data_IF_007882953087
#
_entry.id   IF_007882953087
#
_cell.length_a   1.000
_cell.length_b   1.000
_cell.length_c   1.000
_cell.angle_alpha   90.00
_cell.angle_beta   90.00
_cell.angle_gamma   90.00
#
_symmetry.space_group_name_H-M   'P 1'
#
loop_
_entity.id
_entity.type
_entity.pdbx_description
1 polymer ?
#
# COMPACT_ATOMS: atom_id res chain seq x y z
N UNK A 1 -13.87 2.42 27.40
CA UNK A 1 -13.17 3.43 26.80
C UNK A 1 -12.86 2.85 25.40
N UNK A 2 -14.02 3.29 24.59
CA UNK A 2 -13.78 3.74 23.30
C UNK A 2 -13.11 4.11 22.62
N UNK A 3 -12.74 4.05 22.09
CA UNK A 3 -11.62 4.56 20.90
C UNK A 3 -12.09 4.71 19.63
N UNK A 4 -12.81 6.49 19.69
CA UNK A 4 -13.38 6.74 18.52
C UNK A 4 -12.62 7.46 17.86
N UNK A 5 -12.19 6.48 16.32
CA UNK A 5 -11.43 6.99 15.28
C UNK A 5 -12.06 8.15 14.40
N UNK A 6 -11.57 9.27 15.16
CA UNK A 6 -12.32 10.56 14.26
C UNK A 6 -11.51 10.63 13.16
N UNK A 7 -12.08 10.49 12.04
CA UNK A 7 -11.79 10.41 10.27
C UNK A 7 -12.22 12.06 10.25
N UNK A 8 -11.42 12.77 10.07
CA UNK A 8 -11.87 14.28 9.90
C UNK A 8 -11.95 14.21 8.73
N UNK A 9 -13.21 14.02 8.19
CA UNK A 9 -13.74 14.72 6.54
C UNK A 9 -14.41 16.04 6.85
N UNK A 10 -12.98 16.86 6.30
CA UNK A 10 -13.31 18.33 6.83
C UNK A 10 -14.51 18.53 5.78
N UNK A 11 -15.59 19.02 6.04
CA UNK A 11 -16.41 19.73 5.45
C UNK A 11 -16.16 20.92 4.76
N UNK A 12 -16.13 20.58 3.14
CA UNK A 12 -15.80 21.80 2.36
C UNK A 12 -17.11 23.01 2.46
N UNK A 13 -16.56 23.72 3.22
CA UNK A 13 -17.46 25.11 3.69
C UNK A 13 -16.58 26.30 2.20
N UNK A 14 -17.43 26.46 1.21
CA UNK A 14 -17.84 27.06 -0.20
C UNK A 14 -17.63 28.51 0.53
N UNK A 15 -17.01 29.23 0.54
CA UNK A 15 -16.82 30.85 0.59
C UNK A 15 -16.98 30.97 -1.07
N UNK A 16 -17.89 31.47 -1.47
CA UNK A 16 -18.18 32.29 -2.74
C UNK A 16 -17.76 33.75 -2.42
N UNK A 17 -16.61 33.87 -3.51
CA UNK A 17 -16.33 35.22 -3.92
C UNK A 17 -17.01 35.11 -5.63
N UNK A 18 -17.07 36.25 -5.85
CA UNK A 18 -17.41 36.72 -7.30
C UNK A 18 -16.67 37.02 -7.84
N UNK A 19 -16.15 36.50 -9.46
CA UNK A 19 -15.27 38.01 -10.28
C UNK A 19 -16.09 37.06 -11.61
N UNK A 20 -16.05 38.02 -12.36
CA UNK A 20 -17.14 38.64 -13.54
C UNK A 20 -16.86 37.81 -14.80
N UNK A 21 -18.00 37.84 -15.95
CA UNK A 21 -17.62 36.71 -17.01
C UNK A 21 -16.93 37.96 -17.38
N UNK A 22 -15.85 37.00 -18.50
CA UNK A 22 -15.62 37.53 -20.22
C UNK A 22 -15.87 35.61 -21.44
N UNK A 23 -17.12 35.97 -21.72
CA UNK A 23 -17.34 35.42 -22.66
C UNK A 23 -16.78 35.26 -23.92
N UNK A 24 -15.43 33.79 -24.54
CA UNK A 24 -14.80 33.74 -25.37
C UNK A 24 -15.46 32.39 -26.74
N UNK A 25 -16.10 32.35 -27.25
CA UNK A 25 -16.64 31.38 -28.27
C UNK A 25 -15.25 30.42 -28.74
N UNK A 26 -15.80 29.39 -28.36
CA UNK A 26 -14.97 28.48 -28.82
C UNK A 26 -15.79 27.33 -29.99
N UNK A 27 -15.41 27.57 -30.87
CA UNK A 27 -16.58 26.39 -31.89
C UNK A 27 -15.66 25.30 -31.84
N UNK A 28 -16.26 24.05 -31.66
CA UNK A 28 -15.87 22.94 -32.08
C UNK A 28 -16.31 22.41 -33.57
N UNK A 29 -15.18 22.02 -33.85
CA UNK A 29 -15.19 21.36 -35.57
C UNK A 29 -15.09 19.71 -35.29
N UNK A 30 -16.56 19.36 -35.35
CA UNK A 30 -16.48 17.72 -35.66
C UNK A 30 -16.13 17.33 -36.83
N UNK A 31 -15.24 16.61 -36.65
CA UNK A 31 -14.06 15.66 -37.29
C UNK A 31 -14.48 14.16 -36.80
N UNK A 32 -14.58 13.01 -37.58
CA UNK A 32 -14.86 11.91 -37.18
C UNK A 32 -13.53 11.00 -37.84
N UNK A 33 -13.63 9.75 -37.36
CA UNK A 33 -12.70 8.82 -38.01
C UNK A 33 -11.30 9.07 -37.47
N UNK A 34 -10.86 7.87 -36.66
CA UNK A 34 -10.80 6.58 -36.63
C UNK A 34 -9.84 5.71 -35.56
N UNK A 35 -10.43 4.84 -34.79
CA UNK A 35 -10.34 3.58 -34.74
C UNK A 35 -8.36 2.74 -34.29
N UNK A 36 -8.08 1.79 -34.18
CA UNK A 36 -7.06 0.56 -33.67
C UNK A 36 -5.62 1.95 -33.07
N UNK A 37 -4.94 1.02 -32.21
CA UNK A 37 -4.39 -0.47 -31.84
C UNK A 37 -4.10 -0.30 -30.62
N UNK A 38 -4.32 -1.10 -29.90
CA UNK A 38 -3.58 -2.05 -28.64
C UNK A 38 -3.23 -3.13 -28.86
N UNK A 39 -2.19 -3.92 -29.51
CA UNK A 39 -1.41 -5.09 -29.80
C UNK A 39 -1.38 -5.68 -28.22
N UNK A 40 -1.04 -6.80 -28.57
CA UNK A 40 -1.18 -7.69 -28.76
C UNK A 40 -0.27 -9.10 -27.19
N UNK A 41 -0.92 -9.96 -26.82
CA UNK A 41 -0.48 -11.56 -26.04
C UNK A 41 -1.05 -12.14 -25.81
N UNK A 42 -2.03 -13.03 -26.13
CA UNK A 42 -1.80 -13.93 -27.10
C UNK A 42 -2.78 -14.02 -28.51
N UNK A 43 -2.74 -14.01 -29.46
CA UNK A 43 -3.47 -14.45 -30.54
C UNK A 43 -3.06 -15.56 -31.24
N UNK A 44 -3.08 -16.84 -30.67
CA UNK A 44 -3.04 -18.02 -31.47
C UNK A 44 -4.95 -18.81 -31.70
N UNK A 45 -5.27 -18.31 -32.33
CA UNK A 45 -6.46 -19.07 -32.94
C UNK A 45 -7.50 -19.88 -31.47
N UNK A 46 -8.35 -19.42 -31.51
CA UNK A 46 -9.84 -20.35 -30.64
C UNK A 46 -11.31 -19.72 -31.65
N UNK A 47 -11.43 -20.16 -32.19
CA UNK A 47 -13.41 -19.67 -32.86
C UNK A 47 -13.79 -18.88 -32.09
N UNK A 48 -15.05 -18.14 -32.83
CA UNK A 48 -15.92 -17.16 -32.29
C UNK A 48 -16.90 -17.70 -31.44
N UNK A 49 -16.67 -18.58 -30.69
CA UNK A 49 -17.51 -19.74 -29.75
C UNK A 49 -17.34 -18.71 -28.17
N UNK A 50 -16.32 -17.97 -28.17
CA UNK A 50 -15.57 -17.84 -26.49
C UNK A 50 -15.76 -15.86 -26.65
N UNK A 51 -16.17 -15.50 -27.83
CA UNK A 51 -16.08 -14.43 -28.05
C UNK A 51 -17.31 -13.18 -26.88
N UNK A 52 -18.24 -13.88 -26.68
CA UNK A 52 -19.23 -13.33 -25.43
C UNK A 52 -18.64 -13.73 -23.75
N UNK A 53 -17.88 -14.70 -23.65
CA UNK A 53 -17.76 -14.85 -22.08
C UNK A 53 -16.20 -13.83 -22.05
N UNK A 54 -15.25 -13.79 -23.48
CA UNK A 54 -14.30 -12.54 -23.16
C UNK A 54 -14.91 -11.52 -23.07
N UNK A 55 -16.17 -10.88 -23.41
CA UNK A 55 -16.52 -9.75 -23.37
C UNK A 55 -17.22 -9.58 -22.22
N UNK A 56 -17.90 -10.85 -21.71
CA UNK A 56 -18.53 -10.52 -20.23
C UNK A 56 -17.16 -10.30 -19.22
N UNK A 57 -15.91 -10.68 -19.39
CA UNK A 57 -14.37 -10.64 -18.63
C UNK A 57 -14.64 -9.62 -18.25
N UNK A 58 -14.15 -8.41 -19.65
CA UNK A 58 -14.00 -6.80 -20.17
C UNK A 58 -14.79 -6.35 -19.14
N UNK A 59 -16.03 -6.67 -19.38
CA UNK A 59 -17.26 -5.99 -18.30
C UNK A 59 -17.36 -6.09 -17.06
N UNK A 60 -16.79 -7.04 -16.69
CA UNK A 60 -16.47 -7.48 -14.82
C UNK A 60 -15.82 -6.46 -14.66
N UNK A 61 -14.72 -6.68 -15.65
CA UNK A 61 -13.19 -6.08 -14.67
C UNK A 61 -13.58 -4.36 -15.04
N UNK A 62 -14.65 -4.00 -15.77
CA UNK A 62 -14.78 -2.45 -15.90
C UNK A 62 -16.24 -2.21 -15.04
N UNK A 63 -16.83 -3.13 -13.85
CA UNK A 63 -17.53 -2.85 -13.31
C UNK A 63 -19.06 -2.85 -13.78
N UNK A 64 -19.08 -2.86 -15.00
CA UNK A 64 -20.68 -2.67 -15.33
C UNK A 64 -20.85 -4.51 -15.90
N UNK A 65 -21.11 -4.71 -14.77
CA UNK A 65 -21.53 -5.75 -14.09
C UNK A 65 -23.08 -6.36 -14.38
N UNK A 66 -24.32 -5.09 -14.34
CA UNK A 66 -25.67 -5.74 -15.04
C UNK A 66 -25.55 -6.04 -16.93
N UNK A 67 -24.53 -5.33 -17.46
CA UNK A 67 -24.42 -5.68 -18.75
C UNK A 67 -23.79 -7.16 -18.78
N UNK A 68 -22.30 -7.55 -18.08
CA UNK A 68 -21.79 -8.92 -17.87
C UNK A 68 -23.19 -9.72 -17.52
N UNK A 69 -23.80 -9.66 -16.38
CA UNK A 69 -25.08 -10.15 -16.21
C UNK A 69 -26.26 -10.86 -17.67
N UNK A 70 -26.65 -9.90 -18.84
CA UNK A 70 -27.45 -9.78 -19.30
C UNK A 70 -26.75 -10.61 -20.40
N UNK A 71 -25.42 -10.54 -20.85
CA UNK A 71 -24.92 -11.07 -21.98
C UNK A 71 -24.63 -12.85 -21.48
N UNK A 72 -23.98 -13.10 -20.30
CA UNK A 72 -24.16 -14.65 -19.82
C UNK A 72 -25.43 -15.45 -19.41
N UNK A 73 -26.67 -14.47 -19.08
CA UNK A 73 -28.25 -14.98 -19.11
C UNK A 73 -28.12 -15.52 -20.05
N UNK A 74 -27.68 -15.17 -21.70
CA UNK A 74 -28.09 -15.64 -22.88
C UNK A 74 -27.07 -16.36 -22.88
N UNK A 75 -26.21 -16.72 -22.59
CA UNK A 75 -24.93 -17.89 -22.80
C UNK A 75 -26.07 -18.92 -21.97
N UNK A 76 -26.49 -19.05 -20.76
CA UNK A 76 -26.98 -19.44 -20.12
C UNK A 76 -28.20 -20.94 -20.28
N UNK A 77 -29.23 -19.69 -21.31
CA UNK A 77 -30.01 -19.86 -21.58
C UNK A 77 -29.92 -20.98 -22.81
N UNK A 78 -29.02 -20.75 -23.24
CA UNK A 78 -28.52 -21.53 -24.62
C UNK A 78 -27.58 -22.67 -23.98
N UNK A 79 -26.94 -22.93 -23.19
CA UNK A 79 -26.46 -24.01 -22.43
C UNK A 79 -26.14 -23.40 -20.69
N UNK A 80 -26.80 -24.38 -20.09
CA UNK A 80 -27.18 -23.99 -18.86
C UNK A 80 -25.78 -25.00 -17.75
N UNK A 81 -25.22 -25.53 -18.51
CA UNK A 81 -24.24 -26.43 -17.90
C UNK A 81 -22.36 -25.67 -18.34
N UNK A 82 -23.04 -24.55 -18.99
CA UNK A 82 -21.44 -23.74 -18.79
C UNK A 82 -20.80 -23.34 -17.64
N UNK A 83 -19.82 -24.41 -17.11
CA UNK A 83 -19.37 -23.94 -15.48
C UNK A 83 -18.51 -22.59 -16.07
N UNK A 84 -17.97 -21.69 -16.79
CA UNK A 84 -17.61 -20.91 -17.03
C UNK A 84 -18.29 -19.38 -17.06
N UNK A 85 -19.67 -19.64 -17.75
CA UNK A 85 -20.35 -18.73 -17.74
C UNK A 85 -21.13 -18.45 -16.27
N UNK A 86 -21.40 -19.83 -15.36
CA UNK A 86 -21.38 -19.82 -14.12
C UNK A 86 -20.99 -19.17 -13.29
N UNK A 87 -19.81 -19.28 -13.41
CA UNK A 87 -18.50 -18.71 -12.53
C UNK A 87 -18.74 -16.90 -12.55
N UNK A 88 -18.75 -16.26 -13.76
CA UNK A 88 -18.50 -15.02 -14.75
C UNK A 88 -19.82 -14.48 -13.59
N UNK A 89 -20.63 -15.29 -13.93
CA UNK A 89 -22.58 -14.49 -13.20
C UNK A 89 -21.64 -14.53 -11.87
N UNK A 90 -21.55 -15.63 -11.24
CA UNK A 90 -20.81 -15.10 -9.83
C UNK A 90 -20.10 -14.14 -9.53
N UNK A 91 -19.22 -14.08 -10.07
CA UNK A 91 -18.52 -12.80 -9.86
C UNK A 91 -19.52 -11.58 -9.87
N UNK A 92 -20.25 -11.51 -11.56
CA UNK A 92 -20.77 -10.29 -11.41
C UNK A 92 -21.96 -9.83 -10.87
N UNK A 93 -22.96 -10.62 -10.28
CA UNK A 93 -23.52 -10.86 -8.63
C UNK A 93 -22.67 -10.39 -7.37
N UNK A 94 -21.53 -10.77 -7.53
CA UNK A 94 -20.56 -10.35 -6.14
C UNK A 94 -20.66 -8.88 -6.61
N UNK A 95 -20.13 -8.63 -6.96
CA UNK A 95 -19.89 -6.85 -7.84
C UNK A 95 -20.78 -5.98 -7.89
N UNK A 96 -22.65 -6.71 -7.51
CA UNK A 96 -23.32 -6.06 -7.59
C UNK A 96 -23.55 -6.05 -5.98
N UNK A 97 -23.36 -7.17 -5.53
CA UNK A 97 -22.96 -6.89 -3.41
C UNK A 97 -24.56 -8.42 -3.57
N UNK A 98 -24.92 -8.70 -4.60
CA UNK A 98 -26.38 -9.83 -4.49
C UNK A 98 -25.76 -10.92 -4.41
N UNK A 99 -24.93 -11.18 -3.21
CA UNK A 99 -24.07 -12.28 -2.63
C UNK A 99 -25.14 -13.90 -2.43
N UNK A 100 -26.11 -13.95 -2.35
CA UNK A 100 -27.17 -14.81 -2.02
C UNK A 100 -26.65 -15.61 -4.06
N UNK A 101 -27.31 -14.82 -5.33
CA UNK A 101 -26.73 -15.47 -6.35
C UNK A 101 -25.63 -15.53 -6.59
N UNK A 102 -24.74 -14.62 -6.19
CA UNK A 102 -23.34 -15.07 -6.46
C UNK A 102 -22.70 -17.04 -6.00
N UNK A 103 -23.38 -17.03 -5.04
CA UNK A 103 -23.44 -18.26 -3.86
C UNK A 103 -24.18 -19.24 -4.20
N UNK A 104 -25.06 -18.70 -5.23
CA UNK A 104 -25.97 -20.25 -6.17
C UNK A 104 -24.68 -20.42 -6.90
N UNK A 105 -24.24 -19.45 -8.38
CA UNK A 105 -23.80 -19.34 -9.72
C UNK A 105 -22.68 -20.06 -9.06
N UNK A 106 -21.64 -19.73 -8.01
CA UNK A 106 -20.62 -20.47 -7.68
C UNK A 106 -20.82 -21.77 -7.23
N UNK A 107 -21.32 -22.31 -6.51
CA UNK A 107 -21.95 -23.93 -5.42
C UNK A 107 -22.12 -24.74 -7.49
N UNK A 108 -22.89 -24.03 -8.11
CA UNK A 108 -23.40 -25.02 -9.96
C UNK A 108 -22.05 -24.94 -10.26
N UNK A 109 -20.74 -23.59 -10.72
CA UNK A 109 -19.87 -24.37 -11.42
C UNK A 109 -19.06 -25.00 -10.86
N UNK A 110 -19.07 -24.87 -9.16
CA UNK A 110 -18.24 -25.97 -8.64
C UNK A 110 -18.75 -27.58 -8.88
N UNK A 111 -19.96 -27.54 -9.14
CA UNK A 111 -20.45 -28.84 -9.58
C UNK A 111 -19.83 -29.09 -11.23
N UNK A 112 -20.11 -28.40 -12.01
CA UNK A 112 -20.08 -28.74 -13.45
C UNK A 112 -18.38 -28.77 -13.23
N UNK A 113 -17.70 -28.17 -13.00
CA UNK A 113 -15.61 -28.36 -12.91
C UNK A 113 -15.27 -29.53 -12.24
N UNK A 114 -16.25 -30.84 -11.80
CA UNK A 114 -15.98 -31.74 -11.71
C UNK A 114 -14.79 -32.41 -11.62
N UNK A 115 -14.30 -32.62 -12.98
CA UNK A 115 -13.09 -33.00 -13.27
C UNK A 115 -11.97 -32.05 -14.18
N UNK A 116 -12.07 -30.76 -13.56
CA UNK A 116 -11.30 -29.42 -13.96
C UNK A 116 -11.03 -29.18 -12.01
N UNK A 117 -9.79 -29.82 -11.59
CA UNK A 117 -9.74 -29.59 -10.43
C UNK A 117 -8.59 -28.02 -10.15
N UNK A 118 -8.48 -27.61 -10.68
CA UNK A 118 -7.90 -26.19 -10.82
C UNK A 118 -8.90 -25.16 -10.94
N UNK A 119 -9.85 -25.43 -12.13
CA UNK A 119 -10.79 -24.22 -12.05
C UNK A 119 -11.83 -24.59 -11.23
N UNK A 120 -12.07 -25.80 -10.15
CA UNK A 120 -12.69 -25.67 -9.17
C UNK A 120 -12.31 -25.52 -8.20
N UNK A 121 -10.83 -25.16 -7.86
CA UNK A 121 -10.32 -24.54 -6.49
C UNK A 121 -10.26 -22.50 -6.73
N UNK A 122 -10.60 -22.43 -7.74
CA UNK A 122 -10.42 -21.17 -8.40
C UNK A 122 -12.07 -20.82 -8.24
N UNK A 123 -12.69 -21.56 -8.19
CA UNK A 123 -14.37 -20.90 -7.79
C UNK A 123 -14.60 -21.31 -6.21
N UNK A 124 -13.98 -22.65 -5.70
CA UNK A 124 -14.02 -22.52 -4.32
C UNK A 124 -13.64 -21.37 -3.49
N UNK A 125 -12.33 -20.78 -4.35
CA UNK A 125 -11.63 -19.57 -3.74
C UNK A 125 -12.27 -18.32 -3.49
N UNK A 126 -13.55 -17.87 -4.53
CA UNK A 126 -14.25 -17.08 -5.18
C UNK A 126 -15.51 -17.45 -4.02
N UNK A 127 -15.98 -18.69 -3.90
CA UNK A 127 -17.29 -18.71 -3.02
C UNK A 127 -16.48 -18.54 -1.42
N UNK A 128 -15.67 -19.32 -0.99
CA UNK A 128 -15.24 -19.01 0.21
C UNK A 128 -14.72 -17.14 0.79
N UNK A 129 -14.28 -16.16 -0.34
CA UNK A 129 -14.54 -15.06 -0.21
C UNK A 129 -15.37 -14.47 0.24
N UNK A 130 -17.11 -14.60 -0.62
CA UNK A 130 -18.04 -14.41 -0.65
C UNK A 130 -18.60 -14.46 0.87
N UNK A 131 -18.39 -16.11 1.16
CA UNK A 131 -18.60 -16.16 2.47
C UNK A 131 -17.88 -15.35 4.02
N UNK A 132 -16.92 -15.39 3.63
CA UNK A 132 -15.58 -14.62 4.72
C UNK A 132 -16.47 -13.24 5.21
N UNK A 133 -16.87 -12.24 3.47
CA UNK A 133 -17.26 -11.22 3.37
C UNK A 133 -18.61 -10.91 4.24
N UNK A 134 -20.00 -12.33 3.89
CA UNK A 134 -20.75 -12.95 4.46
C UNK A 134 -20.45 -12.90 6.24
N UNK A 135 -19.55 -12.99 6.73
CA UNK A 135 -19.02 -13.45 7.91
C UNK A 135 -19.71 -14.85 8.43
N UNK A 136 -20.34 -15.99 7.25
CA UNK A 136 -20.29 -17.05 6.99
C UNK A 136 -19.21 -18.12 7.14
N UNK A 137 -18.66 -17.81 8.35
CA UNK A 137 -17.23 -18.22 8.98
C UNK A 137 -16.84 -19.57 7.96
N UNK A 138 -17.84 -20.47 8.98
CA UNK A 138 -18.09 -22.04 9.08
C UNK A 138 -18.07 -22.77 7.16
N UNK A 139 -18.82 -22.19 6.31
CA UNK A 139 -18.74 -22.08 5.08
C UNK A 139 -17.58 -21.93 4.24
N UNK A 140 -16.85 -20.61 4.88
CA UNK A 140 -16.03 -20.11 3.91
C UNK A 140 -14.40 -20.68 4.31
N UNK A 141 -14.38 -21.22 5.53
CA UNK A 141 -13.08 -22.48 6.33
C UNK A 141 -13.50 -23.53 5.86
N UNK A 142 -14.57 -24.14 5.69
CA UNK A 142 -15.48 -25.44 4.70
C UNK A 142 -14.27 -25.57 3.29
N UNK A 143 -14.76 -24.47 2.86
CA UNK A 143 -14.58 -24.68 1.01
C UNK A 143 -12.74 -24.61 1.34
N UNK A 144 -11.57 -23.53 1.97
CA UNK A 144 -10.80 -23.33 2.05
C UNK A 144 -9.81 -24.88 2.57
N UNK A 145 -10.50 -25.40 3.37
CA UNK A 145 -10.05 -26.89 3.96
C UNK A 145 -9.82 -27.76 2.53
N UNK A 146 -11.31 -27.35 1.84
CA UNK A 146 -11.11 -28.51 0.57
C UNK A 146 -9.57 -27.82 -0.46
N UNK A 147 -9.63 -26.99 -0.69
CA UNK A 147 -8.31 -26.39 -1.16
C UNK A 147 -7.04 -26.53 -0.90
N UNK A 148 -6.72 -26.45 0.27
CA UNK A 148 -5.61 -26.70 1.24
C UNK A 148 -5.42 -28.24 1.65
N UNK A 149 -6.83 -28.80 0.99
CA UNK A 149 -6.22 -30.21 1.47
C UNK A 149 -5.84 -31.08 -0.07
N UNK A 150 -6.03 -30.26 -1.47
CA UNK A 150 -6.06 -31.15 -2.57
C UNK A 150 -5.00 -30.41 -3.45
N UNK A 151 -4.45 -29.14 -2.68
CA UNK A 151 -2.99 -29.00 -3.24
C UNK A 151 -1.41 -28.79 -2.91
N UNK A 152 -0.72 -29.03 -3.33
CA UNK A 152 0.94 -28.63 -2.78
C UNK A 152 1.43 -27.85 -3.67
N UNK A 153 0.49 -27.02 -4.17
CA UNK A 153 1.09 -25.57 -4.48
C UNK A 153 1.39 -24.29 -3.36
N UNK A 154 2.55 -24.07 -3.59
CA UNK A 154 2.74 -22.63 -3.03
C UNK A 154 2.12 -20.83 -3.07
N UNK A 155 2.05 -20.76 -4.24
CA UNK A 155 1.06 -20.10 -4.50
C UNK A 155 -0.64 -19.95 -4.08
N UNK A 156 -1.11 -20.96 -4.43
CA UNK A 156 -2.60 -21.41 -4.03
C UNK A 156 -2.64 -20.71 -2.38
N UNK A 157 -1.58 -21.83 -1.37
CA UNK A 157 -1.49 -21.77 -0.30
C UNK A 157 -1.24 -20.36 0.40
N UNK A 158 -0.46 -19.66 -0.13
CA UNK A 158 -0.18 -17.98 0.02
C UNK A 158 -1.67 -17.49 -0.30
N UNK A 159 -2.54 -17.12 -1.26
CA UNK A 159 -3.86 -17.23 -1.81
C UNK A 159 -4.45 -17.69 -0.10
N UNK A 160 -4.68 -18.82 0.06
CA UNK A 160 -5.09 -18.77 1.48
C UNK A 160 -4.74 -18.46 2.44
N UNK A 161 -3.39 -18.02 2.34
CA UNK A 161 -2.83 -17.22 4.03
C UNK A 161 -3.95 -16.13 3.81
N UNK A 162 -3.62 -15.38 2.70
CA UNK A 162 -4.07 -14.07 3.17
C UNK A 162 -5.73 -13.77 3.29
N UNK A 163 -6.36 -15.05 2.75
CA UNK A 163 -8.21 -14.77 3.94
C UNK A 163 -8.18 -14.72 4.68
N UNK A 164 -6.96 -15.71 5.62
CA UNK A 164 -7.39 -15.89 6.78
C UNK A 164 -6.36 -15.61 8.13
N UNK A 165 -5.19 -15.51 7.41
CA UNK A 165 -4.23 -14.76 8.15
C UNK A 165 -2.47 -14.52 7.95
N UNK A 166 -1.62 -14.14 8.28
CA UNK A 166 -0.41 -13.72 7.60
C UNK A 166 0.01 -14.48 6.58
N UNK A 167 0.81 -14.11 5.73
CA UNK A 167 1.05 -15.59 4.91
C UNK A 167 2.49 -15.69 4.85
N UNK A 168 3.21 -15.19 5.92
CA UNK A 168 4.45 -16.09 6.33
C UNK A 168 4.67 -16.52 8.11
N UNK A 169 5.58 -16.85 8.22
CA UNK A 169 5.73 -17.04 9.85
C UNK A 169 5.79 -15.21 10.27
N UNK A 170 5.23 -14.85 11.62
CA UNK A 170 5.47 -13.33 12.26
C UNK A 170 6.00 -13.72 13.11
N UNK A 171 6.83 -12.52 14.07
CA UNK A 171 7.00 -12.31 15.33
C UNK A 171 6.99 -10.96 15.78
N UNK A 172 6.84 -10.78 17.33
CA UNK A 172 6.69 -9.46 17.96
C UNK A 172 7.82 -9.11 18.53
N UNK A 173 8.48 -8.24 17.67
CA UNK A 173 9.76 -7.52 18.39
C UNK A 173 9.28 -6.43 19.67
N UNK A 174 8.69 -5.62 19.68
CA UNK A 174 8.27 -4.91 20.78
C UNK A 174 7.27 -5.00 21.59
N UNK A 175 6.83 -4.70 22.34
CA UNK A 175 5.27 -4.65 23.71
C UNK A 175 5.76 -3.58 24.87
N UNK A 176 4.31 -3.33 25.41
CA UNK A 176 4.10 -2.45 26.42
C UNK A 176 2.85 -1.88 25.67
N UNK A 177 2.82 -1.24 26.70
CA UNK A 177 2.01 0.45 26.81
C UNK A 177 2.23 1.44 25.77
N UNK A 178 3.20 1.67 25.24
CA UNK A 178 4.21 2.47 24.40
C UNK A 178 3.83 2.02 23.21
N UNK A 179 3.11 3.28 22.00
CA UNK A 179 3.17 2.98 20.51
C UNK A 179 4.07 2.68 19.99
N UNK A 180 4.79 2.31 19.14
CA UNK A 180 6.24 1.95 18.62
C UNK A 180 5.71 1.95 16.96
N UNK A 181 6.46 2.96 16.53
CA UNK A 181 6.53 3.52 14.76
C UNK A 181 7.69 3.25 13.90
N UNK A 182 7.51 3.28 12.61
CA UNK A 182 8.49 3.62 11.45
C UNK A 182 9.69 2.67 11.49
N UNK A 183 9.70 1.69 11.75
CA UNK A 183 11.13 0.45 12.19
C UNK A 183 11.89 0.47 10.74
N UNK A 184 12.84 1.16 10.78
CA UNK A 184 14.05 0.93 10.04
C UNK A 184 15.25 0.06 10.02
N UNK A 185 15.97 -0.50 8.81
CA UNK A 185 16.82 -1.13 8.85
C UNK A 185 18.23 -0.80 8.82
N UNK A 186 19.12 -0.80 9.68
CA UNK A 186 21.03 -0.28 9.15
C UNK A 186 21.05 -1.11 8.05
N UNK A 187 22.03 -0.38 7.16
CA UNK A 187 22.35 -0.77 6.30
C UNK A 187 23.17 -2.48 6.27
N UNK A 188 23.48 -2.85 6.75
CA UNK A 188 23.86 -4.21 6.83
C UNK A 188 22.72 -4.80 7.32
N UNK A 189 21.62 -4.52 8.07
CA UNK A 189 20.23 -5.28 8.21
C UNK A 189 20.60 -5.76 9.51
N UNK A 190 21.35 -5.58 10.72
CA UNK A 190 21.84 -6.19 12.13
C UNK A 190 21.05 -5.51 13.13
N UNK A 191 20.72 -4.01 12.95
CA UNK A 191 19.89 -2.90 13.83
C UNK A 191 18.36 -2.06 13.24
N UNK A 192 17.36 -2.11 14.00
CA UNK A 192 16.38 -1.56 13.53
C UNK A 192 15.99 -0.16 14.59
N UNK A 193 16.10 0.82 13.80
CA UNK A 193 15.98 2.26 14.80
C UNK A 193 14.33 1.95 14.49
N UNK A 194 13.32 3.06 15.62
CA UNK A 194 12.07 3.38 15.35
C UNK A 194 12.22 4.61 15.99
N UNK A 195 10.76 4.72 15.93
CA UNK A 195 10.08 6.20 17.35
C UNK A 195 9.14 5.09 18.17
N UNK A 196 8.81 5.23 19.62
CA UNK A 196 8.57 5.11 20.42
C UNK A 196 8.18 6.35 21.25
N UNK A 197 6.42 6.04 21.24
CA UNK A 197 6.10 7.13 22.15
C UNK A 197 5.47 6.51 23.68
N UNK A 198 6.65 7.58 24.28
CA UNK A 198 6.09 6.84 25.46
C UNK A 198 5.87 8.39 26.32
N UNK A 199 4.53 8.11 27.31
CA UNK A 199 3.84 9.52 28.05
C UNK A 199 3.79 10.75 27.04
N UNK A 200 3.40 10.72 26.31
CA UNK A 200 3.13 11.29 25.18
C UNK A 200 4.53 12.39 24.20
N UNK A 201 5.47 11.85 24.19
CA UNK A 201 6.64 11.99 23.55
C UNK A 201 7.24 10.94 22.68
N UNK A 202 7.57 11.35 21.45
CA UNK A 202 7.63 10.54 20.10
C UNK A 202 9.46 10.61 20.40
N UNK A 203 9.95 9.46 20.54
CA UNK A 203 11.81 9.85 21.08
C UNK A 203 12.42 8.27 19.97
N UNK A 204 13.69 8.64 19.52
CA UNK A 204 14.28 7.05 18.87
C UNK A 204 14.31 6.48 19.58
N UNK A 205 14.80 5.16 18.83
CA UNK A 205 15.39 4.12 19.78
C UNK A 205 16.15 2.98 18.51
N UNK A 206 17.35 2.32 19.01
CA UNK A 206 17.71 1.58 18.18
C UNK A 206 17.57 0.57 18.86
N UNK A 207 17.06 -0.85 18.28
CA UNK A 207 17.13 -2.35 18.52
C UNK A 207 18.00 -3.38 17.69
N UNK A 208 18.29 -4.47 18.08
CA UNK A 208 18.66 -5.54 17.18
C UNK A 208 17.63 -6.55 16.34
N UNK A 209 17.95 -7.12 15.54
CA UNK A 209 17.00 -7.86 15.11
C UNK A 209 15.93 -9.04 15.55
N UNK A 210 16.62 -9.22 16.92
CA UNK A 210 15.62 -10.04 17.92
C UNK A 210 14.94 -9.15 18.98
N UNK A 211 14.47 -7.82 18.90
CA UNK A 211 13.42 -7.16 19.69
C UNK A 211 14.49 -6.52 21.07
N UNK A 212 15.82 -6.92 20.73
CA UNK A 212 16.15 -6.42 21.79
C UNK A 212 16.59 -4.60 22.12
N UNK A 213 15.92 -3.99 22.15
CA UNK A 213 16.70 -2.42 22.89
C UNK A 213 18.00 -2.05 23.32
N UNK A 214 19.00 -1.71 22.09
CA UNK A 214 20.44 -1.20 22.50
C UNK A 214 20.16 -0.05 23.28
N UNK A 215 19.48 1.06 22.43
CA UNK A 215 20.10 2.36 22.64
C UNK A 215 18.38 3.27 22.45
N UNK A 216 19.04 4.20 23.71
CA UNK A 216 17.72 5.43 22.81
C UNK A 216 18.26 6.52 22.71
N UNK A 217 18.14 6.67 21.22
CA UNK A 217 19.31 7.56 20.46
C UNK A 217 18.80 8.87 20.67
N UNK A 218 17.49 9.48 20.96
CA UNK A 218 17.46 10.79 21.41
C UNK A 218 16.17 11.66 22.87
N UNK A 219 16.90 12.54 23.23
CA UNK A 219 15.69 12.91 24.64
C UNK A 219 15.02 13.98 24.36
N UNK A 220 13.73 14.19 24.46
CA UNK A 220 13.13 15.57 23.88
C UNK A 220 11.61 15.41 24.52
N UNK A 221 11.11 16.61 25.12
CA UNK A 221 10.21 16.54 26.10
C UNK A 221 9.17 17.47 24.82
N UNK A 222 9.84 18.21 23.78
CA UNK A 222 8.86 19.24 23.75
C UNK A 222 8.42 19.27 22.19
N UNK A 223 8.79 17.77 21.58
CA UNK A 223 8.79 17.52 20.29
C UNK A 223 8.64 16.60 20.12
N UNK A 224 7.80 15.85 18.77
CA UNK A 224 7.69 14.51 18.61
C UNK A 224 8.84 13.90 17.43
N UNK A 225 9.26 13.15 17.89
CA UNK A 225 10.47 12.75 16.89
C UNK A 225 9.85 11.73 16.21
N UNK A 226 10.10 11.30 14.89
CA UNK A 226 9.49 9.96 14.28
C UNK A 226 9.98 9.03 13.17
N UNK A 227 9.66 9.50 12.16
CA UNK A 227 10.68 8.96 10.94
C UNK A 227 12.16 8.77 10.84
N UNK A 228 12.27 7.77 10.75
CA UNK A 228 13.96 8.24 10.93
C UNK A 228 14.99 7.43 9.77
N UNK A 229 15.76 7.36 9.38
CA UNK A 229 16.96 6.43 8.78
C UNK A 229 18.53 6.49 9.16
N UNK A 230 19.39 5.72 9.02
CA UNK A 230 20.65 5.19 9.08
C UNK A 230 21.31 5.91 8.16
N UNK A 231 21.79 6.64 7.90
CA UNK A 231 23.08 7.89 6.71
C UNK A 231 23.88 6.78 6.39
N UNK A 232 24.49 7.17 5.16
CA UNK A 232 25.94 6.34 4.88
C UNK A 232 27.03 6.31 6.01
N UNK A 233 27.26 7.10 7.23
CA UNK A 233 27.98 7.21 8.34
C UNK A 233 26.94 6.23 9.34
N UNK A 234 26.88 5.06 9.78
CA UNK A 234 26.23 4.31 10.23
C UNK A 234 26.00 4.87 11.88
N UNK A 235 26.67 5.65 12.16
CA UNK A 235 26.99 6.29 13.25
C UNK A 235 26.05 7.53 13.63
N UNK A 236 25.23 7.71 12.34
CA UNK A 236 24.33 8.96 12.15
C UNK A 236 22.65 8.27 11.64
N UNK A 237 22.35 8.98 12.36
CA UNK A 237 20.29 8.93 12.32
C UNK A 237 20.43 10.59 11.45
N UNK A 238 19.07 10.08 10.53
CA UNK A 238 18.71 11.55 9.55
C UNK A 238 17.10 11.23 10.61
N UNK A 239 15.98 12.28 10.85
CA UNK A 239 14.78 12.12 11.16
C UNK A 239 14.18 13.04 11.34
N UNK A 240 12.66 12.83 11.13
CA UNK A 240 11.53 13.83 11.08
C UNK A 240 11.11 14.26 12.78
N UNK A 241 11.00 15.99 13.30
CA UNK A 241 10.99 16.41 14.57
C UNK A 241 9.62 16.98 14.50
N UNK A 242 8.82 17.18 14.94
CA UNK A 242 7.36 18.46 15.01
C UNK A 242 7.39 18.67 16.37
N UNK A 243 7.22 19.85 16.61
CA UNK A 243 6.68 20.52 17.96
C UNK A 243 5.52 19.79 18.37
N UNK A 244 5.85 19.53 19.75
CA UNK A 244 4.06 19.08 20.33
C UNK A 244 3.42 19.87 20.31
N UNK A 245 2.53 19.74 19.57
CA UNK A 245 1.17 20.85 19.95
C UNK A 245 -0.31 20.20 19.74
N UNK A 246 -0.41 18.72 20.30
CA UNK A 246 -1.13 18.22 20.98
C UNK A 246 -1.18 16.96 21.89
N UNK A 247 -1.97 16.01 22.41
CA UNK A 247 -1.72 14.86 22.96
C UNK A 247 -1.92 13.64 22.24
N UNK A 248 -2.33 14.03 20.56
CA UNK A 248 -2.74 12.92 19.43
C UNK A 248 -1.23 12.79 19.09
N UNK A 249 -0.92 11.43 19.26
CA UNK A 249 -0.29 11.34 17.64
C UNK A 249 -1.07 10.61 16.98
N UNK A 250 -1.07 10.97 15.62
CA UNK A 250 -1.81 11.20 14.17
C UNK A 250 -1.17 10.45 13.64
N UNK A 251 -1.06 8.66 13.05
CA UNK A 251 -0.94 8.26 12.31
C UNK A 251 -1.21 8.76 10.41
N UNK A 252 -0.56 9.12 9.95
CA UNK A 252 -1.31 9.25 9.10
C UNK A 252 -0.79 8.54 7.80
N UNK A 253 -1.71 8.15 7.14
CA UNK A 253 -1.25 7.35 5.49
C UNK A 253 -1.11 7.90 4.22
N UNK A 254 -1.65 9.37 4.98
CA UNK A 254 -1.19 10.11 3.14
C UNK A 254 -1.19 11.45 4.11
N UNK A 255 -0.29 12.32 3.71
CA UNK A 255 -0.29 13.35 3.91
C UNK A 255 -1.18 14.59 2.77
N UNK A 256 -1.36 15.93 3.54
CA UNK A 256 -1.94 16.86 2.37
C UNK A 256 -1.59 17.71 2.59
N UNK A 257 -1.07 18.57 1.15
CA UNK A 257 -1.04 20.28 1.40
C UNK A 257 -2.10 21.19 2.01
N UNK A 258 -3.42 20.50 1.92
CA UNK A 258 -4.22 21.49 2.43
C UNK A 258 -4.02 21.93 4.45
N UNK A 259 -3.44 21.59 4.70
CA UNK A 259 -2.48 21.72 6.21
C UNK A 259 -1.45 22.12 6.08
N UNK A 260 -0.95 23.17 7.24
CA UNK A 260 0.93 23.58 7.13
C UNK A 260 1.54 22.39 7.78
N UNK A 261 2.79 22.13 7.23
CA UNK A 261 3.49 21.15 7.77
C UNK A 261 4.51 22.02 8.57
N UNK A 262 4.08 21.67 10.15
CA UNK A 262 5.59 21.80 11.17
C UNK A 262 5.94 21.05 11.95
N UNK A 263 7.09 20.76 10.45
CA UNK A 263 8.16 19.84 10.75
C UNK A 263 9.27 19.72 9.97
N UNK A 264 10.13 19.28 10.91
CA UNK A 264 11.81 19.17 10.03
C UNK A 264 12.42 18.28 10.19
N UNK A 265 13.92 18.18 9.05
CA UNK A 265 14.65 17.07 9.65
C UNK A 265 16.27 17.20 10.01
N UNK A 266 16.29 16.59 10.68
CA UNK A 266 17.48 16.75 11.91
C UNK A 266 18.70 15.51 11.90
N UNK A 267 19.71 15.48 11.89
CA UNK A 267 20.60 14.73 12.41
C UNK A 267 20.88 14.17 13.64
N UNK A 268 21.43 13.14 14.02
CA UNK A 268 21.92 12.90 15.86
C UNK A 268 22.98 11.60 15.47
N UNK A 269 24.37 11.93 15.56
CA UNK A 269 25.38 10.89 16.04
C UNK A 269 24.57 10.25 16.92
N UNK A 270 24.83 8.88 17.07
CA UNK A 270 24.04 8.01 18.08
C UNK A 270 24.89 7.49 18.71
N UNK A 271 25.83 8.32 19.15
CA UNK A 271 26.72 7.74 20.48
C UNK A 271 27.06 9.43 21.04
N UNK A 272 27.76 10.34 20.40
CA UNK A 272 27.59 11.34 21.01
C UNK A 272 26.76 12.70 21.11
N UNK A 273 25.38 12.24 20.98
CA UNK A 273 24.30 12.77 20.98
C UNK A 273 24.27 14.70 20.29
N UNK A 274 25.16 14.44 19.63
CA UNK A 274 25.84 15.57 18.74
C UNK A 274 24.42 15.50 17.66
N UNK A 275 23.56 16.99 17.27
CA UNK A 275 22.42 17.01 16.72
C UNK A 275 22.57 18.23 15.71
N UNK A 276 22.22 17.87 14.79
CA UNK A 276 22.49 18.88 13.57
C UNK A 276 21.20 19.19 12.66
N UNK A 277 20.42 20.49 12.68
CA UNK A 277 19.32 20.80 11.66
C UNK A 277 19.87 20.50 10.66
N UNK A 278 18.89 20.00 9.72
CA UNK A 278 19.15 19.54 8.02
C UNK A 278 18.27 20.53 7.64
N UNK A 279 17.00 20.74 7.74
CA UNK A 279 15.77 21.59 8.06
C UNK A 279 15.00 21.70 8.36
N UNK A 280 15.27 23.06 8.95
CA UNK A 280 14.56 23.58 9.94
C UNK A 280 12.84 23.29 10.01
N UNK A 281 12.07 23.37 11.02
CA UNK A 281 10.58 23.43 10.91
C UNK A 281 9.73 24.29 10.05
N UNK A 282 10.52 25.81 9.51
CA UNK A 282 9.94 26.51 8.67
C UNK A 282 9.86 26.14 7.38
N UNK A 283 10.61 24.71 6.66
CA UNK A 283 10.41 24.13 5.77
C UNK A 283 9.73 23.40 5.61
N UNK A 284 8.52 22.78 6.57
CA UNK A 284 7.75 22.07 6.44
C UNK A 284 8.01 20.96 5.48
N UNK A 285 8.54 20.10 5.82
CA UNK A 285 9.08 18.88 5.47
C UNK A 285 8.50 17.27 6.16
N UNK A 286 7.86 16.47 5.37
CA UNK A 286 7.41 15.22 5.71
C UNK A 286 8.16 13.98 5.03
N UNK A 287 7.61 12.85 5.39
CA UNK A 287 8.35 11.50 4.94
C UNK A 287 9.58 11.60 4.30
N UNK A 288 10.31 10.51 4.96
CA UNK A 288 11.89 10.55 4.91
C UNK A 288 12.11 8.98 4.08
N UNK A 289 12.22 9.33 2.50
CA UNK A 289 12.79 8.06 1.70
C UNK A 289 14.04 8.14 1.89
N UNK A 290 15.08 6.96 2.05
CA UNK A 290 16.29 7.32 2.38
C UNK A 290 16.66 6.32 0.72
N UNK A 291 17.83 7.02 -0.18
CA UNK A 291 18.57 6.42 -1.00
C UNK A 291 19.28 5.25 -0.60
N UNK A 292 19.47 4.40 -1.73
CA UNK A 292 20.35 2.72 -1.30
C UNK A 292 22.17 2.83 -1.14
N UNK A 293 22.11 4.29 -1.88
CA UNK A 293 23.81 5.15 -1.32
C UNK A 293 23.31 5.54 0.29
N UNK A 294 22.39 5.99 0.72
CA UNK A 294 22.18 6.73 1.93
C UNK A 294 22.37 8.32 2.36
N UNK A 295 22.81 8.62 0.63
CA UNK A 295 23.30 10.19 0.37
C UNK A 295 22.23 11.15 -0.11
N UNK A 296 21.13 10.37 -0.11
CA UNK A 296 20.27 11.46 -0.61
C UNK A 296 18.59 11.35 -0.26
N UNK A 297 17.99 11.95 0.14
CA UNK A 297 16.61 11.99 1.13
C UNK A 297 15.78 12.60 0.16
N UNK A 298 14.48 11.55 -0.15
CA UNK A 298 13.09 11.78 -0.89
C UNK A 298 12.53 12.52 0.38
N UNK A 299 12.01 13.30 -0.19
CA UNK A 299 10.78 14.00 0.72
C UNK A 299 9.73 14.87 0.32
N UNK A 300 8.26 15.00 1.33
CA UNK A 300 7.33 16.09 0.76
C UNK A 300 7.76 17.07 1.38
N UNK A 301 7.27 18.07 0.93
CA UNK A 301 6.84 19.84 1.32
C UNK A 301 6.33 20.56 0.58
N UNK A 302 5.27 21.34 1.13
CA UNK A 302 4.48 22.72 0.80
C UNK A 302 4.82 23.70 0.61
N UNK A 303 6.58 23.39 0.06
CA UNK A 303 6.96 24.82 -0.12
C UNK A 303 6.38 26.17 -1.03
N UNK A 304 6.29 25.04 -2.34
CA UNK A 304 5.51 26.02 -3.46
C UNK A 304 4.14 25.97 -3.77
N UNK A 305 3.25 25.60 -2.38
CA UNK A 305 1.92 25.81 -2.43
C UNK A 305 0.75 24.39 -2.41
N UNK A 306 1.59 23.35 -3.14
CA UNK A 306 0.75 21.90 -3.21
C UNK A 306 2.01 20.80 -2.53
N UNK A 307 1.63 19.71 -2.25
CA UNK A 307 2.60 19.06 -1.48
C UNK A 307 3.20 18.57 -2.23
N UNK A 308 4.77 18.60 -2.90
CA UNK A 308 5.61 18.13 -3.82
C UNK A 308 6.38 16.97 -3.32
N UNK A 309 7.13 16.67 -4.21
CA UNK A 309 8.18 15.51 -3.72
C UNK A 309 9.97 16.53 -4.03
N UNK A 310 10.51 16.24 -3.31
CA UNK A 310 12.26 17.09 -3.23
C UNK A 310 12.86 15.99 -3.12
N UNK A 311 14.18 16.04 -4.04
CA UNK A 311 15.29 14.97 -3.25
C UNK A 311 16.34 16.02 -2.12
N UNK A 312 16.92 15.91 -1.74
CA UNK A 312 17.98 16.48 -0.85
C UNK A 312 19.22 15.50 -1.26
N UNK A 313 20.31 16.26 -1.33
CA UNK A 313 21.66 15.54 -1.64
C UNK A 313 22.31 16.11 -0.38
N UNK A 314 23.04 14.75 0.26
CA UNK A 314 23.65 15.20 1.53
C UNK A 314 25.17 14.57 0.78
N UNK A 315 25.44 14.36 -0.38
CA UNK A 315 27.11 14.11 -0.98
C UNK A 315 27.85 15.63 -0.30
N UNK A 316 29.36 15.14 0.46
CA UNK A 316 29.88 15.83 0.83
C UNK A 316 29.29 16.56 2.11
N UNK A 317 28.33 16.48 2.46
CA UNK A 317 27.85 17.47 3.42
C UNK A 317 28.99 16.86 4.89
N UNK A 318 29.43 17.52 5.67
CA UNK A 318 29.61 17.44 7.22
C UNK A 318 28.41 17.22 7.92
N UNK A 319 28.31 16.23 8.65
CA UNK A 319 26.63 15.73 9.25
C UNK A 319 26.86 16.43 10.96
N UNK A 320 28.71 16.58 11.30
CA UNK A 320 29.20 17.01 12.58
C UNK A 320 28.58 18.64 12.13
N UNK A 321 29.03 19.23 11.48
CA UNK A 321 28.34 20.84 11.42
C UNK A 321 27.52 21.34 9.90
N UNK A 322 26.30 21.21 10.22
CA UNK A 322 25.72 21.23 9.23
C UNK A 322 25.10 23.03 8.65
N UNK A 323 24.91 23.58 7.89
CA UNK A 323 24.42 24.92 7.50
C UNK A 323 23.06 24.54 6.42
N UNK A 324 21.61 24.56 6.96
CA UNK A 324 21.03 24.16 6.33
C UNK A 324 20.49 24.88 5.18
N UNK A 325 20.78 26.18 5.32
CA UNK A 325 20.68 26.95 3.95
C UNK A 325 21.52 26.85 2.73
N UNK A 326 22.66 25.96 2.87
CA UNK A 326 23.46 25.50 1.68
C UNK A 326 23.35 24.12 1.10
N UNK A 327 22.25 23.54 1.31
CA UNK A 327 22.27 21.73 1.55
C UNK A 327 21.41 21.46 0.04
N UNK A 328 21.76 20.94 -1.12
CA UNK A 328 21.15 21.33 -2.43
C UNK A 328 19.90 20.35 -2.20
N UNK A 329 18.76 21.35 -2.60
CA UNK A 329 17.45 20.36 -2.71
C UNK A 329 16.71 20.98 -4.52
N UNK A 330 16.04 19.79 -5.23
CA UNK A 330 15.49 19.53 -6.28
C UNK A 330 14.38 19.18 -6.15
N UNK A 331 13.25 19.85 -6.56
CA UNK A 331 11.72 19.70 -6.74
C UNK A 331 11.76 18.54 -7.86
N UNK A 332 10.56 17.58 -8.09
CA UNK A 332 10.56 16.23 -8.46
C UNK A 332 9.28 16.17 -8.95
N UNK A 333 8.12 16.85 -9.06
CA UNK A 333 6.94 16.12 -9.15
C UNK A 333 6.44 17.53 -9.58
N UNK A 334 5.46 18.19 -10.22
CA UNK A 334 5.06 19.59 -10.72
C UNK A 334 3.45 19.71 -11.20
N UNK A 335 2.63 19.58 -9.84
CA UNK A 335 1.64 19.38 -10.56
C UNK A 335 0.37 19.85 -9.49
N UNK A 336 -0.39 19.93 -9.90
CA UNK A 336 -1.69 20.58 -8.70
C UNK A 336 -2.49 19.45 -7.63
N UNK A 337 -1.60 18.51 -7.27
CA UNK A 337 -2.18 17.25 -6.39
C UNK A 337 -0.84 17.41 -5.70
N UNK A 338 -2.10 16.49 -4.30
CA UNK A 338 -1.14 15.92 -3.26
C UNK A 338 0.15 15.13 -3.49
N UNK A 339 0.97 15.00 -3.62
CA UNK A 339 2.10 13.88 -4.05
C UNK A 339 2.77 13.70 -2.58
N UNK A 340 3.01 11.88 -2.14
CA UNK A 340 3.65 12.13 -1.04
C UNK A 340 3.77 10.20 -0.91
N UNK A 341 4.88 10.40 0.56
CA UNK A 341 4.90 9.08 0.57
C UNK A 341 6.41 7.94 -0.37
N UNK A 342 7.51 9.19 -0.65
CA UNK A 342 8.10 9.00 -1.95
C UNK A 342 8.92 7.60 -1.12
N UNK A 343 9.47 6.75 -2.31
CA UNK A 343 10.79 5.77 -1.52
C UNK A 343 11.67 5.68 -2.74
N UNK A 344 12.65 5.30 -2.73
CA UNK A 344 13.60 4.71 -3.75
C UNK A 344 13.39 3.51 -4.39
N UNK A 345 13.81 3.36 -5.94
CA UNK A 345 14.26 2.00 -6.52
C UNK A 345 15.33 1.56 -5.38
N UNK A 346 16.18 0.51 -5.66
CA UNK A 346 17.43 -0.10 -5.10
C UNK A 346 18.16 0.85 -6.15
N UNK A 347 18.07 0.83 -7.37
CA UNK A 347 18.77 1.46 -8.19
C UNK A 347 19.45 3.18 -8.07
N UNK A 348 18.59 3.72 -7.23
CA UNK A 348 18.71 5.05 -6.56
C UNK A 348 18.55 6.32 -7.23
N UNK A 349 18.23 5.85 -8.60
CA UNK A 349 17.49 6.78 -9.75
C UNK A 349 16.09 6.87 -10.06
N UNK A 350 15.32 5.89 -9.48
CA UNK A 350 13.95 6.22 -9.28
C UNK A 350 13.63 6.19 -8.25
N UNK A 351 12.54 6.34 -8.10
CA UNK A 351 11.08 6.80 -7.00
C UNK A 351 9.78 6.02 -6.76
N UNK A 352 9.17 5.49 -5.40
CA UNK A 352 7.75 5.18 -5.68
C UNK A 352 7.09 6.20 -5.57
N UNK A 353 6.21 6.51 -5.37
CA UNK A 353 5.52 7.16 -4.57
C UNK A 353 3.61 7.70 -4.47
N UNK A 354 3.24 7.80 -4.01
CA UNK A 354 1.46 8.19 -3.76
C UNK A 354 1.13 9.34 -4.00
N UNK A 355 0.00 9.16 -5.23
CA UNK A 355 -0.61 10.10 -5.56
C UNK A 355 -2.56 9.84 -5.46
N UNK A 356 -3.19 11.36 -5.43
CA UNK A 356 -4.50 10.90 -5.84
C UNK A 356 -5.15 11.08 -7.47
N UNK A 357 -4.25 11.02 -8.12
CA UNK A 357 -4.42 11.71 -9.32
C UNK A 357 -5.69 10.82 -10.36
N UNK A 358 -5.65 9.63 -9.50
CA UNK A 358 -6.33 8.78 -10.48
C UNK A 358 -7.77 8.64 -10.62
N UNK A 359 -8.35 8.49 -11.58
CA UNK A 359 -9.82 9.09 -11.68
C UNK A 359 -10.77 7.74 -11.33
N UNK A 360 -11.68 8.13 -10.57
CA UNK A 360 -12.58 7.07 -10.52
C UNK A 360 -13.92 6.27 -11.68
N UNK A 361 -13.73 6.04 -12.10
CA UNK A 361 -14.99 5.27 -13.48
C UNK A 361 -16.24 5.73 -12.64
N UNK A 362 -16.72 5.42 -11.43
CA UNK A 362 -18.14 5.43 -10.89
C UNK A 362 -18.08 6.86 -10.31
N UNK A 363 -17.02 7.76 -9.95
CA UNK A 363 -17.57 8.98 -9.23
C UNK A 363 -16.28 9.82 -10.04
N UNK A 364 -16.27 10.55 -10.90
CA UNK A 364 -15.44 11.90 -11.61
C UNK A 364 -14.97 12.48 -11.09
N UNK A 365 -15.15 12.88 -9.64
CA UNK A 365 -14.78 13.68 -8.86
C UNK A 365 -14.40 13.22 -7.50
N UNK A 366 -14.37 11.64 -7.25
CA UNK A 366 -12.71 11.00 -6.43
C UNK A 366 -11.79 11.07 -6.54
N UNK A 367 -10.98 11.03 -5.73
CA UNK A 367 -9.59 11.26 -5.87
C UNK A 367 -9.00 10.12 -5.03
N UNK A 368 -8.25 9.41 -6.28
CA UNK A 368 -8.24 7.90 -4.94
C UNK A 368 -6.51 7.55 -5.19
N UNK A 369 -6.04 7.41 -4.54
CA UNK A 369 -4.42 7.27 -4.02
C UNK A 369 -3.96 6.05 -4.67
N UNK A 370 -3.11 6.04 -5.58
CA UNK A 370 -2.32 5.20 -6.49
C UNK A 370 -1.05 5.07 -6.33
N UNK A 371 -0.32 4.32 -6.76
CA UNK A 371 1.16 4.31 -6.59
C UNK A 371 1.41 4.77 -8.40
N UNK A 372 2.62 5.70 -8.13
CA UNK A 372 3.65 6.14 -8.90
C UNK A 372 4.90 5.84 -9.09
N UNK A 373 5.31 5.87 -10.29
CA UNK A 373 7.34 5.57 -10.57
C UNK A 373 7.26 6.76 -11.05
N UNK A 374 8.23 7.83 -10.84
CA UNK A 374 9.37 8.48 -11.27
C UNK A 374 10.71 9.03 -11.25
N UNK A 375 11.80 8.98 -12.24
CA UNK A 375 12.98 9.14 -12.55
C UNK A 375 13.25 10.44 -11.48
N UNK A 376 14.61 10.88 -10.61
CA UNK A 376 14.79 11.46 -10.01
C UNK A 376 14.82 12.99 -10.67
N UNK A 377 14.86 12.64 -11.63
CA UNK A 377 15.30 13.91 -13.07
C UNK A 377 14.10 14.85 -12.91
N UNK A 378 12.31 13.82 -12.83
CA UNK A 378 11.37 13.93 -13.28
C UNK A 378 10.27 13.42 -14.72
N UNK A 379 11.69 12.44 -15.01
CA UNK A 379 11.23 11.97 -16.55
C UNK A 379 10.81 10.16 -16.19
N UNK A 380 9.94 10.04 -17.11
CA UNK A 380 9.23 8.72 -17.02
C UNK A 380 8.52 8.12 -16.22
N UNK A 381 7.60 9.11 -15.56
CA UNK A 381 6.33 9.19 -14.70
C UNK A 381 5.48 8.36 -15.33
N UNK A 382 5.06 7.08 -14.37
CA UNK A 382 4.42 5.68 -14.76
C UNK A 382 3.25 5.64 -13.62
N UNK A 383 1.93 4.95 -13.56
CA UNK A 383 0.93 4.71 -13.18
C UNK A 383 1.61 3.24 -13.06
N UNK A 384 1.87 2.55 -11.52
CA UNK A 384 2.03 1.24 -11.64
C UNK A 384 0.57 0.57 -11.24
N UNK A 385 -0.48 0.76 -10.28
CA UNK A 385 -1.09 0.24 -9.98
C UNK A 385 -2.58 0.47 -10.30
N UNK A 386 -3.06 0.45 -11.33
CA UNK A 386 -4.67 0.70 -12.11
C UNK A 386 -5.75 0.08 -11.29
N UNK A 387 -5.97 -0.14 -10.05
CA UNK A 387 -6.87 -1.06 -9.13
C UNK A 387 -8.24 -0.24 -8.72
N UNK A 388 -9.09 -0.27 -7.94
CA UNK A 388 -10.09 0.89 -7.67
C UNK A 388 -10.04 1.01 -6.47
N UNK A 389 -8.61 0.48 -5.93
CA UNK A 389 -8.50 0.84 -3.91
C UNK A 389 -7.45 1.76 -3.84
N UNK A 390 -7.79 2.39 -2.58
CA UNK A 390 -6.62 2.91 -2.10
C UNK A 390 -5.36 2.24 -1.78
N UNK A 391 -4.09 2.79 -2.27
CA UNK A 391 -2.77 2.77 -1.93
C UNK A 391 -1.86 3.36 -1.33
N UNK A 392 -1.39 3.24 -0.38
CA UNK A 392 -1.08 4.45 0.52
C UNK A 392 1.12 4.08 0.71
N UNK A 393 1.42 4.54 1.28
CA UNK A 393 2.78 3.64 1.88
C UNK A 393 3.68 2.78 1.33
N UNK A 394 4.08 3.39 0.09
CA UNK A 394 4.92 2.01 -0.84
C UNK A 394 6.19 1.82 -0.26
N UNK A 395 6.75 0.47 -0.21
CA UNK A 395 8.37 0.27 0.26
C UNK A 395 8.90 -0.63 -1.08
N UNK A 396 9.79 -0.35 -1.14
CA UNK A 396 10.72 -1.75 -2.68
C UNK A 396 11.68 -2.43 -1.98
N UNK A 397 11.43 -3.96 -2.46
CA UNK A 397 12.59 -4.81 -1.95
C UNK A 397 13.84 -4.14 -2.65
N UNK A 398 14.46 -4.86 -2.24
CA UNK A 398 16.00 -4.74 -2.35
C UNK A 398 16.79 -5.12 -3.32
N UNK A 399 15.97 -6.58 -3.95
CA UNK A 399 16.19 -6.85 -5.54
C UNK A 399 15.07 -5.67 -6.45
N UNK A 400 14.21 -4.90 -6.24
CA UNK A 400 13.81 -3.98 -6.77
C UNK A 400 12.35 -5.10 -7.62
N UNK A 401 12.35 -5.90 -7.37
CA UNK A 401 10.89 -6.70 -7.99
C UNK A 401 9.22 -6.29 -7.07
N UNK A 402 9.63 -6.35 -6.25
CA UNK A 402 8.41 -6.40 -5.15
C UNK A 402 8.64 -5.00 -4.45
N UNK A 403 6.98 -4.38 -4.86
CA UNK A 403 6.56 -3.27 -3.72
C UNK A 403 5.24 -3.99 -2.81
N UNK A 404 5.84 -3.59 -1.84
CA UNK A 404 4.83 -3.63 -0.30
C UNK A 404 4.14 -2.44 -0.19
N UNK A 405 2.90 -2.62 0.21
CA UNK A 405 1.77 -0.86 0.26
C UNK A 405 0.81 -1.26 1.36
N UNK A 406 0.48 -0.94 1.55
CA UNK A 406 -1.08 -0.41 2.62
C UNK A 406 -2.22 -0.24 1.81
N UNK A 407 -3.18 -0.98 2.32
CA UNK A 407 -4.71 -0.62 1.61
C UNK A 407 -5.97 -1.12 2.43
N UNK A 408 -7.08 -0.82 2.94
CA UNK A 408 -7.85 -0.84 3.26
C UNK A 408 -8.83 -1.76 2.67
N UNK A 409 -8.68 -2.11 1.77
CA UNK A 409 -9.13 -2.79 0.44
C UNK A 409 -10.81 -4.36 1.13
N UNK A 410 -9.79 -4.67 2.05
CA UNK A 410 -10.66 -6.15 2.30
C UNK A 410 -10.68 -5.12 3.96
N UNK A 411 -11.02 -4.36 4.23
CA UNK A 411 -11.66 -4.14 5.49
C UNK A 411 -10.84 -3.00 6.91
N UNK A 412 -10.02 -3.82 7.32
CA UNK A 412 -8.88 -3.16 8.09
C UNK A 412 -7.80 -2.71 6.99
N UNK A 413 -7.22 -2.12 7.64
CA UNK A 413 -5.57 -1.46 7.31
C UNK A 413 -4.38 -3.02 7.07
N UNK A 414 -4.34 -3.03 5.81
CA UNK A 414 -3.21 -4.04 5.58
C UNK A 414 -2.28 -4.29 4.55
N UNK A 415 -1.13 -5.32 4.51
CA UNK A 415 0.13 -4.48 4.11
C UNK A 415 -0.18 -5.65 3.01
N UNK A 416 -0.17 -5.35 1.30
CA UNK A 416 -0.20 -5.84 0.22
C UNK A 416 1.42 -6.06 -0.71
N UNK A 417 1.69 -6.99 -0.95
CA UNK A 417 2.72 -7.19 -2.05
C UNK A 417 2.30 -6.99 -3.76
N UNK A 418 2.84 -6.43 -4.70
CA UNK A 418 2.74 -6.68 -5.79
C UNK A 418 3.84 -6.38 -6.86
N UNK A 419 4.37 -6.53 -8.00
CA UNK A 419 5.10 -7.17 -8.50
C UNK A 419 5.94 -5.60 -9.07
N UNK A 420 6.78 -5.25 -9.13
CA UNK A 420 7.72 -4.21 -9.55
C UNK A 420 6.50 -2.75 -10.85
N UNK A 421 5.72 -3.66 -11.60
CA UNK A 421 5.20 -3.57 -12.60
C UNK A 421 4.32 -3.05 -12.42
N UNK A 422 3.71 -3.41 -10.91
CA UNK A 422 2.36 -3.45 -10.54
C UNK A 422 1.42 -4.51 -10.73
N UNK A 423 1.64 -5.68 -11.14
CA UNK A 423 1.00 -7.10 -11.35
C UNK A 423 1.16 -7.83 -10.02
N UNK A 424 0.41 -8.72 -10.09
CA UNK A 424 0.60 -10.24 -9.06
C UNK A 424 -0.15 -9.32 -7.54
N UNK A 425 -0.50 -8.17 -7.31
CA UNK A 425 -1.64 -7.87 -6.13
C UNK A 425 -1.79 -9.01 -5.03
N UNK A 426 -1.62 -9.15 -3.75
CA UNK A 426 -1.71 -9.87 -3.11
C UNK A 426 -1.77 -9.84 -1.52
N UNK A 427 -2.81 -9.87 -0.61
CA UNK A 427 -2.75 -9.23 0.46
C UNK A 427 -1.23 -10.36 1.30
N UNK A 428 -0.69 -9.84 1.89
CA UNK A 428 0.55 -10.37 2.71
C UNK A 428 0.35 -10.40 4.48
N UNK A 429 -0.69 -9.61 5.17
CA UNK A 429 -1.16 -9.59 6.27
C UNK A 429 -2.95 -9.58 6.46
N UNK A 430 -3.15 -10.44 8.07
CA UNK A 430 -4.45 -10.54 7.66
C UNK A 430 -5.06 -11.36 8.84
N UNK A 431 -4.77 -10.58 9.57
CA UNK A 431 -4.43 -10.43 11.12
C UNK A 431 -5.45 -10.01 12.17
N UNK A 432 -5.57 -9.59 13.14
CA UNK A 432 -6.49 -9.15 13.69
C UNK A 432 -5.90 -7.71 13.78
N UNK A 433 -6.74 -6.58 13.66
CA UNK A 433 -6.07 -5.11 13.84
C UNK A 433 -5.44 -4.62 12.82
N UNK A 434 -5.01 -3.10 12.90
CA UNK A 434 -4.45 -2.80 11.41
C UNK A 434 -3.19 -3.32 11.44
N UNK A 435 -2.21 -3.20 9.88
CA UNK A 435 -0.88 -3.54 9.96
C UNK A 435 -0.36 -2.29 9.01
N UNK A 436 0.54 -1.86 8.78
CA UNK A 436 1.33 -0.59 8.44
C UNK A 436 2.60 -0.54 8.46
N UNK A 437 3.21 0.80 7.65
CA UNK A 437 4.47 1.35 7.48
C UNK A 437 6.15 0.38 7.79
N UNK A 438 5.37 -0.88 6.41
CA UNK A 438 6.32 -1.95 6.25
C UNK A 438 7.60 -1.55 5.33
N UNK A 439 8.86 -2.03 6.06
CA UNK A 439 9.96 -1.92 5.94
C UNK A 439 10.73 -3.49 5.33
N UNK A 440 11.23 -3.64 4.30
CA UNK A 440 12.22 -4.59 4.18
C UNK A 440 13.76 -4.45 4.72
N UNK A 441 14.03 -5.77 5.11
CA UNK A 441 15.69 -5.88 5.42
C UNK A 441 16.15 -5.48 4.16
N UNK A 442 17.70 -5.42 4.21
CA UNK A 442 18.52 -4.92 2.96
C UNK A 442 18.42 -6.21 2.11
N UNK A 443 18.73 -7.52 2.67
CA UNK A 443 18.97 -8.55 2.08
C UNK A 443 17.21 -9.23 1.28
N UNK A 444 16.30 -8.22 1.96
CA UNK A 444 14.90 -8.72 1.23
C UNK A 444 14.50 -10.30 1.59
N UNK A 445 14.87 -10.55 3.15
CA UNK A 445 14.84 -11.63 3.71
C UNK A 445 13.46 -11.42 4.81
N UNK A 446 13.43 -10.10 5.18
CA UNK A 446 12.66 -10.20 6.64
C UNK A 446 11.81 -8.54 5.52
N UNK A 447 10.39 -8.77 6.68
CA UNK A 447 9.95 -7.17 6.89
C UNK A 447 9.54 -6.84 8.03
N UNK A 448 10.32 -6.03 8.26
CA UNK A 448 9.70 -5.26 10.15
C UNK A 448 7.82 -4.64 9.49
N UNK A 449 7.41 -4.17 10.19
CA UNK A 449 5.98 -3.89 10.27
C UNK A 449 5.24 -3.66 11.53
N UNK A 450 4.32 -2.55 11.53
CA UNK A 450 3.75 -2.02 12.82
C UNK A 450 2.22 -2.81 12.78
N UNK A 451 1.94 -3.12 13.93
CA UNK A 451 0.73 -3.61 14.14
C UNK A 451 -0.27 -3.23 15.68
N UNK A 452 -1.19 -2.84 15.58
CA UNK A 452 -2.01 -2.88 17.20
C UNK A 452 -2.94 -4.18 17.45
N UNK A 453 -2.67 -5.07 16.76
CA UNK A 453 -2.80 -6.68 17.31
C UNK A 453 -2.48 -7.29 18.43
N UNK A 454 -1.78 -6.30 19.43
CA UNK A 454 -1.71 -6.70 20.70
C UNK A 454 -2.41 -5.16 21.68
N UNK A 455 -3.29 -4.80 21.65
CA UNK A 455 -3.73 -3.10 22.00
C UNK A 455 -3.08 -2.01 21.90
N UNK A 456 -2.00 -2.07 21.38
CA UNK A 456 -1.03 -1.07 21.01
C UNK A 456 -0.53 -1.20 19.78
N UNK A 457 0.35 -0.43 19.01
CA UNK A 457 0.79 -0.74 17.99
C UNK A 457 2.62 -0.77 17.99
N UNK A 458 2.67 -1.94 18.25
CA UNK A 458 3.76 -2.47 18.19
C UNK A 458 4.64 -2.87 16.75
N UNK A 459 6.02 -3.33 16.90
CA UNK A 459 6.89 -3.93 15.70
C UNK A 459 6.55 -5.45 15.76
N UNK A 460 6.53 -5.82 14.22
CA UNK A 460 6.44 -7.05 14.06
C UNK A 460 7.42 -7.80 13.06
N UNK A 461 7.94 -8.40 13.25
CA UNK A 461 8.97 -8.98 11.93
C UNK A 461 8.46 -10.09 11.32
N UNK A 462 7.82 -9.84 10.30
CA UNK A 462 7.78 -11.41 9.30
C UNK A 462 9.12 -12.11 8.21
N UNK A 463 8.95 -13.52 8.73
CA UNK A 463 10.39 -14.42 7.86
C UNK A 463 9.62 -14.41 6.57
N UNK A 464 9.96 -13.57 5.24
CA UNK A 464 9.77 -14.09 3.67
C UNK A 464 10.32 -15.22 3.77
N UNK A 465 11.14 -15.71 4.22
CA UNK A 465 11.55 -17.12 3.74
C UNK A 465 11.14 -18.24 4.27
N UNK A 466 10.30 -18.28 4.85
CA UNK A 466 9.47 -18.77 5.92
C UNK A 466 7.66 -19.17 5.95
N UNK A 467 7.20 -19.43 4.97
CA UNK A 467 5.76 -19.19 4.32
C UNK A 467 5.38 -20.02 5.21
N UNK A 468 3.72 -19.65 5.55
CA UNK A 468 3.06 -20.85 6.30
C UNK A 468 3.03 -22.01 5.25
N UNK A 469 2.90 -23.27 5.81
CA UNK A 469 2.99 -24.31 5.83
C UNK A 469 1.49 -25.02 5.12
N UNK A 470 1.32 -25.73 4.74
CA UNK A 470 -0.29 -26.78 4.63
C UNK A 470 -0.54 -27.34 5.75
N UNK A 471 0.11 -27.49 6.86
CA UNK A 471 -0.06 -27.79 7.98
C UNK A 471 -0.94 -26.73 9.47
N UNK A 472 0.16 -25.70 8.90
CA UNK A 472 -0.39 -24.31 9.27
C UNK A 472 -1.18 -23.69 9.35
N UNK A 473 -1.81 -23.62 7.59
CA UNK A 473 -3.59 -23.79 7.32
C UNK A 473 -4.36 -24.66 7.91
N UNK A 474 -4.08 -25.49 7.92
CA UNK A 474 -5.01 -26.38 8.66
C UNK A 474 -5.33 -26.43 9.99
N UNK A 475 -4.63 -26.08 10.54
CA UNK A 475 -4.26 -25.80 11.92
C UNK A 475 -5.45 -24.26 11.97
N UNK A 476 -4.97 -23.43 11.09
CA UNK A 476 -6.20 -22.14 11.12
C UNK A 476 -7.28 -22.11 11.11
N UNK A 477 -7.60 -23.10 10.04
CA UNK A 477 -9.57 -23.23 9.36
C UNK A 477 -9.78 -24.69 10.08
N UNK A 478 -9.16 -25.24 11.50
CA UNK A 478 -10.37 -26.52 12.45
C UNK A 478 -10.68 -25.08 13.68
#
# INVERSE_FOLDING_TARGET
MEYDLTLNISRITFHASRFTHHASRITFHVSRFTLLIVLLGCVIGCSGKDEPLRQSEALIQSGMHPEAINLLEKIIAVDDRNPKARFLLGQAYEGLGSYDQAIHHYKTAINLYAAHPEDKATVRFALAKVYLKQGIRDSGYHELRAIVRSTSDNAVLQQVAGLITDAYQVEQLTSGKDDNYSPRFSADGSRIAFASYRLDNGELFIMDINGRVRQRVTYTTDFDEGESAFLHDPHYLIYSREPQTSRQVKILLQSSGSSPIYAGFYTTHIHSKVTQEVMPVGFGVRSLGISPDRQHVAYESVRDGTLELYILDLRGVDLGAIDPQTIPSQQITHNEVDDGSPVFFPDGQRIAFVSPRAADPQNEQSERHQIYSINIDGSDEKHLNPNPHDCYSPVISSDGKTIAFVSMRDGDIEIYLMDADGSNERRLTNGIGASMQPAFSPDGRLLAFVSDRSDTFQIYLMHLDRPLTKRDLLLHLE
#
